data_IF_565981700176
#
_entry.id   IF_565981700176
#
_cell.length_a   1.000
_cell.length_b   1.000
_cell.length_c   1.000
_cell.angle_alpha   90.00
_cell.angle_beta   90.00
_cell.angle_gamma   90.00
#
_symmetry.space_group_name_H-M   'P 1'
#
loop_
_entity.id
_entity.type
_entity.pdbx_description
1 polymer ?
#
# COMPACT_ATOMS: atom_id res chain seq x y z
N UNK A 1 37.20 27.80 -33.35
CA UNK A 1 36.28 27.26 -32.51
C UNK A 1 35.93 25.63 -32.62
N UNK A 2 36.51 24.76 -32.09
CA UNK A 2 36.08 23.80 -31.82
C UNK A 2 34.86 23.48 -30.95
N UNK A 3 33.54 22.34 -31.98
CA UNK A 3 32.60 21.99 -31.39
C UNK A 3 32.91 20.83 -30.52
N UNK A 4 32.96 20.96 -29.32
CA UNK A 4 33.26 19.48 -28.69
C UNK A 4 32.02 18.57 -28.84
N UNK A 5 32.28 17.70 -29.33
CA UNK A 5 31.18 16.81 -29.42
C UNK A 5 31.31 15.70 -28.31
N UNK A 6 29.91 16.19 -27.41
CA UNK A 6 29.56 15.53 -26.03
C UNK A 6 29.54 13.96 -26.70
N UNK A 7 30.09 13.58 -26.97
CA UNK A 7 29.85 11.92 -26.49
C UNK A 7 28.50 11.11 -25.46
N UNK A 8 27.40 11.04 -25.91
CA UNK A 8 26.86 10.39 -24.87
C UNK A 8 26.91 10.11 -24.41
N UNK A 9 27.67 9.04 -23.50
CA UNK A 9 28.10 7.71 -22.74
C UNK A 9 26.42 7.18 -22.96
N UNK A 10 26.17 6.38 -23.60
CA UNK A 10 25.36 5.02 -23.45
C UNK A 10 25.10 4.54 -22.25
N UNK A 11 23.84 5.13 -21.50
CA UNK A 11 23.65 4.60 -20.00
C UNK A 11 23.40 2.98 -20.15
N UNK A 12 24.15 2.83 -18.81
CA UNK A 12 24.03 1.06 -18.67
C UNK A 12 22.33 1.23 -18.59
N UNK A 13 22.01 -0.09 -19.07
CA UNK A 13 20.29 -0.06 -19.23
C UNK A 13 19.94 -0.52 -17.22
N UNK A 14 19.12 -0.17 -17.08
CA UNK A 14 18.82 -0.23 -15.61
C UNK A 14 17.84 -1.26 -14.73
N UNK A 15 17.69 -2.02 -15.86
CA UNK A 15 17.00 -2.95 -15.45
C UNK A 15 17.82 -4.32 -16.20
N UNK A 16 17.60 -5.71 -15.70
CA UNK A 16 17.63 -6.96 -15.95
C UNK A 16 17.35 -7.27 -17.26
N UNK A 17 18.19 -8.30 -17.60
CA UNK A 17 17.22 -9.09 -19.04
C UNK A 17 16.07 -9.75 -19.28
N UNK A 18 15.94 -9.96 -17.53
CA UNK A 18 14.01 -10.83 -17.57
C UNK A 18 13.44 -9.78 -17.71
N UNK A 19 13.80 -8.46 -16.99
CA UNK A 19 12.65 -7.30 -16.62
C UNK A 19 12.28 -6.50 -18.26
N UNK A 20 13.54 -6.59 -19.17
CA UNK A 20 13.37 -5.76 -20.37
C UNK A 20 12.73 -6.88 -21.52
N UNK A 21 12.74 -8.24 -21.34
CA UNK A 21 11.89 -8.78 -22.14
C UNK A 21 10.23 -9.07 -22.11
N UNK A 22 9.75 -8.84 -20.05
CA UNK A 22 8.71 -8.82 -19.88
C UNK A 22 8.12 -7.50 -20.14
N UNK A 23 8.68 -6.11 -19.73
CA UNK A 23 8.37 -5.14 -20.32
C UNK A 23 8.05 -4.68 -21.41
N UNK A 24 8.75 -5.90 -22.66
CA UNK A 24 8.17 -5.41 -24.16
C UNK A 24 6.94 -5.83 -24.33
N UNK A 25 5.92 -7.10 -23.32
CA UNK A 25 4.82 -7.03 -23.57
C UNK A 25 3.71 -6.20 -22.71
N UNK A 26 4.22 -4.73 -22.82
CA UNK A 26 3.45 -3.77 -22.44
C UNK A 26 3.34 -2.61 -23.00
N UNK A 27 2.98 -2.15 -24.02
CA UNK A 27 2.75 -0.57 -24.71
C UNK A 27 2.52 0.20 -23.45
N UNK A 28 3.52 0.83 -23.01
CA UNK A 28 3.53 2.14 -22.25
C UNK A 28 2.40 3.27 -22.03
N UNK A 29 2.19 3.36 -23.72
CA UNK A 29 1.26 4.90 -23.72
C UNK A 29 0.14 3.86 -23.85
N UNK A 30 -0.80 3.19 -24.21
CA UNK A 30 -1.68 2.07 -24.09
C UNK A 30 -2.49 2.15 -22.79
N UNK A 31 -3.67 3.00 -22.39
CA UNK A 31 -4.21 2.08 -21.34
C UNK A 31 -5.36 0.99 -21.64
N UNK A 32 -5.45 -0.29 -20.64
CA UNK A 32 -5.62 -1.14 -20.45
C UNK A 32 -6.93 -1.51 -19.61
N UNK A 33 -7.88 -2.29 -20.54
CA UNK A 33 -8.78 -2.57 -19.34
C UNK A 33 -8.32 -3.28 -18.12
N UNK A 34 -9.41 -2.87 -17.22
CA UNK A 34 -8.92 -3.91 -15.58
C UNK A 34 -8.55 -5.17 -15.93
N UNK A 35 -9.37 -5.88 -16.57
CA UNK A 35 -9.28 -7.44 -16.83
C UNK A 35 -8.28 -7.74 -17.37
N UNK A 36 -7.77 -6.96 -18.26
CA UNK A 36 -6.40 -6.86 -19.10
C UNK A 36 -5.53 -6.68 -18.46
N UNK A 37 -4.92 -5.74 -17.61
CA UNK A 37 -4.32 -5.42 -16.98
C UNK A 37 -4.30 -5.97 -15.89
N UNK A 38 -4.84 -6.65 -15.14
CA UNK A 38 -4.58 -7.49 -13.86
C UNK A 38 -3.41 -9.06 -14.73
N UNK A 39 -4.62 -9.29 -15.75
CA UNK A 39 -3.45 -10.88 -16.14
C UNK A 39 -2.18 -10.56 -16.83
N UNK A 40 -2.06 -9.11 -17.20
CA UNK A 40 -0.32 -8.37 -17.44
C UNK A 40 0.21 -8.67 -16.07
N UNK A 41 -0.09 -7.84 -15.29
CA UNK A 41 0.53 -7.89 -14.07
C UNK A 41 0.97 -9.13 -13.35
N UNK A 42 -0.29 -10.25 -13.68
CA UNK A 42 -0.09 -11.17 -13.12
C UNK A 42 0.95 -12.71 -13.87
N UNK A 43 0.84 -12.01 -15.32
CA UNK A 43 2.16 -12.69 -16.41
C UNK A 43 3.54 -12.33 -16.41
N UNK A 44 3.46 -10.95 -16.21
CA UNK A 44 4.74 -10.17 -16.35
C UNK A 44 5.25 -10.18 -15.10
N UNK A 45 5.57 -11.35 -13.70
CA UNK A 45 5.91 -11.27 -12.93
C UNK A 45 7.05 -11.60 -12.79
N UNK A 46 8.21 -11.19 -13.15
CA UNK A 46 9.83 -11.86 -13.06
C UNK A 46 10.32 -12.78 -11.26
N UNK A 47 9.37 -12.52 -10.73
CA UNK A 47 9.51 -13.13 -9.04
C UNK A 47 9.68 -14.66 -9.46
N UNK A 48 10.28 -15.42 -8.26
CA UNK A 48 9.95 -16.71 -8.33
C UNK A 48 9.52 -17.04 -7.19
N UNK A 49 9.26 -16.27 -6.15
CA UNK A 49 8.47 -16.23 -5.14
C UNK A 49 6.69 -15.67 -5.15
N UNK A 50 6.07 -15.70 -4.45
CA UNK A 50 4.33 -15.40 -4.51
C UNK A 50 4.76 -13.36 -4.59
N UNK A 51 4.32 -12.93 -5.75
CA UNK A 51 4.66 -11.35 -5.66
C UNK A 51 3.42 -10.77 -5.10
N UNK A 52 3.61 -10.01 -4.34
CA UNK A 52 2.17 -8.61 -4.45
C UNK A 52 1.83 -8.21 -5.73
N UNK A 53 0.58 -8.18 -6.09
CA UNK A 53 -0.14 -7.20 -7.08
C UNK A 53 -0.16 -6.20 -6.05
N UNK A 54 0.45 -4.83 -6.71
CA UNK A 54 -0.29 -3.58 -6.09
C UNK A 54 -0.80 -2.46 -7.43
N UNK A 55 -1.49 -1.19 -6.47
CA UNK A 55 -2.23 -0.52 -7.33
C UNK A 55 -1.46 0.72 -6.62
N UNK A 56 -1.01 1.41 -7.77
CA UNK A 56 -0.13 2.60 -7.55
C UNK A 56 -1.38 4.15 -7.80
N UNK A 57 -2.24 4.69 -7.64
CA UNK A 57 -3.07 5.62 -7.93
C UNK A 57 -3.09 7.03 -7.36
N UNK A 58 -2.64 7.90 -8.88
CA UNK A 58 -2.33 9.17 -8.84
C UNK A 58 -3.46 9.86 -9.04
N UNK A 59 -3.53 10.40 -7.27
CA UNK A 59 -4.92 11.51 -7.43
C UNK A 59 -4.30 13.13 -7.22
N UNK A 60 -5.41 13.55 -8.19
CA UNK A 60 -4.69 15.11 -8.05
C UNK A 60 -4.29 16.12 -7.04
N UNK A 61 -3.28 16.68 -7.50
CA UNK A 61 -2.60 17.39 -6.41
C UNK A 61 -3.44 18.73 -5.15
N UNK A 62 -4.70 19.22 -6.13
CA UNK A 62 -5.41 20.12 -5.24
C UNK A 62 -6.01 18.95 -4.08
N UNK A 63 -6.13 17.97 -4.03
CA UNK A 63 -6.29 16.92 -2.93
C UNK A 63 -5.52 16.74 -1.99
N UNK A 64 -5.50 17.63 -0.71
CA UNK A 64 -4.65 16.94 0.31
C UNK A 64 -5.08 15.98 1.19
N UNK A 65 -3.97 14.88 2.25
CA UNK A 65 -4.90 13.95 2.97
C UNK A 65 -5.31 13.55 2.31
N UNK A 66 -5.39 12.83 1.55
CA UNK A 66 -6.79 11.54 1.37
C UNK A 66 -6.36 10.64 2.03
N UNK A 67 -7.63 9.92 2.87
CA UNK A 67 -6.99 8.71 3.95
C UNK A 67 -8.61 8.34 3.68
N UNK A 68 -8.64 6.83 3.80
CA UNK A 68 -10.00 5.99 4.10
C UNK A 68 -9.38 4.87 4.76
N UNK A 69 -10.61 3.79 4.82
CA UNK A 69 -10.17 2.81 5.45
C UNK A 69 -11.44 1.88 4.22
N UNK A 70 -10.76 0.12 3.56
CA UNK A 70 -11.16 -0.13 2.64
C UNK A 70 -10.75 -1.79 3.66
N UNK A 71 -12.01 -2.49 3.10
CA UNK A 71 -12.31 -3.65 3.40
C UNK A 71 -11.83 -4.23 2.05
N UNK A 72 -10.72 -5.56 2.50
CA UNK A 72 -10.39 -6.10 0.92
C UNK A 72 -11.24 -7.36 1.07
N UNK A 73 -12.12 -7.66 0.59
CA UNK A 73 -13.21 -8.88 0.19
C UNK A 73 -12.65 -10.21 -0.56
N UNK A 74 -11.37 -10.16 -1.13
CA UNK A 74 -10.31 -11.14 -1.68
C UNK A 74 -9.13 -11.58 -0.66
N UNK A 75 -9.28 -11.18 0.71
CA UNK A 75 -8.45 -11.79 1.53
C UNK A 75 -7.21 -10.67 1.46
N UNK A 76 -6.58 -10.55 2.30
CA UNK A 76 -5.46 -9.98 3.47
C UNK A 76 -4.13 -10.42 2.77
N UNK A 77 -3.33 -9.41 1.97
CA UNK A 77 -2.16 -10.27 1.32
C UNK A 77 -0.96 -10.60 2.16
N UNK A 78 -1.52 -10.16 3.78
CA UNK A 78 -0.46 -10.56 4.77
C UNK A 78 -1.08 -10.23 6.22
N UNK A 79 -1.19 -11.69 7.11
CA UNK A 79 -1.88 -11.03 8.67
C UNK A 79 -1.18 -10.35 9.08
N UNK A 80 -1.70 -9.24 9.85
CA UNK A 80 -1.08 -8.14 10.80
C UNK A 80 -0.93 -8.95 11.73
N UNK A 81 0.44 -8.73 12.60
CA UNK A 81 0.84 -8.72 13.87
C UNK A 81 0.16 -7.59 14.85
N UNK A 82 -1.16 -7.94 15.53
CA UNK A 82 -2.14 -6.55 16.37
C UNK A 82 -1.47 -6.46 17.59
N UNK A 83 -1.03 -5.31 17.89
CA UNK A 83 -0.89 -5.32 19.38
C UNK A 83 -1.63 -4.45 20.24
N UNK A 84 -2.45 -5.37 21.28
CA UNK A 84 -3.57 -4.23 21.61
C UNK A 84 -3.06 -3.52 23.01
N UNK A 85 -3.71 -2.30 23.14
CA UNK A 85 -2.93 -1.60 24.13
C UNK A 85 -4.57 -1.11 24.91
N UNK A 86 -4.29 -1.20 26.23
CA UNK A 86 -6.03 -1.54 27.17
C UNK A 86 -5.27 -0.35 28.25
N UNK A 87 -6.08 0.26 29.14
CA UNK A 87 -5.30 0.82 30.17
C UNK A 87 -4.47 0.02 31.20
N UNK A 88 -4.55 -1.60 31.26
CA UNK A 88 -4.19 -2.07 31.74
C UNK A 88 -2.42 -2.90 31.53
N UNK A 89 -2.27 -3.01 30.24
CA UNK A 89 -1.20 -3.43 29.82
C UNK A 89 -0.29 -1.69 29.37
N UNK A 90 -0.96 -0.50 28.99
CA UNK A 90 -0.26 0.65 28.66
C UNK A 90 1.40 0.49 28.93
N UNK A 91 1.53 0.51 30.20
CA UNK A 91 3.08 0.66 30.72
C UNK A 91 3.93 -0.01 30.20
N UNK A 92 3.81 -1.26 30.26
CA UNK A 92 4.15 -2.55 29.90
C UNK A 92 4.49 -2.42 28.38
N UNK A 93 3.91 -1.65 27.43
CA UNK A 93 3.86 -1.86 26.17
C UNK A 93 4.78 -0.29 25.82
N UNK A 94 4.89 0.82 27.27
CA UNK A 94 5.41 2.15 26.64
C UNK A 94 6.89 1.56 27.33
N UNK A 95 6.94 0.88 28.05
CA UNK A 95 8.11 -0.51 28.42
C UNK A 95 9.13 -0.83 26.95
N UNK A 96 8.05 -1.58 26.52
CA UNK A 96 9.02 -2.64 25.54
C UNK A 96 9.39 -1.64 24.13
N UNK A 97 8.11 -0.50 23.73
CA UNK A 97 8.58 0.25 22.56
C UNK A 97 9.85 1.22 23.11
N UNK A 98 9.79 1.86 24.22
CA UNK A 98 11.47 2.20 24.87
C UNK A 98 12.89 1.74 24.57
N UNK A 99 12.45 0.07 25.07
CA UNK A 99 13.28 -0.90 24.65
C UNK A 99 13.52 -1.22 23.31
N UNK A 100 12.62 -0.43 22.47
CA UNK A 100 12.91 -0.91 20.63
C UNK A 100 12.41 -2.55 20.38
N UNK A 101 11.67 -2.77 21.21
CA UNK A 101 10.88 -4.54 20.79
C UNK A 101 9.74 -3.74 19.86
N UNK A 102 9.94 -3.66 18.87
CA UNK A 102 8.50 -3.54 17.78
C UNK A 102 8.24 -4.94 17.33
N UNK A 103 7.75 -5.81 17.34
CA UNK A 103 7.58 -6.74 17.06
C UNK A 103 5.63 -6.65 16.48
N UNK A 104 5.38 -6.19 16.27
CA UNK A 104 4.14 -5.87 15.75
C UNK A 104 4.00 -4.91 14.74
N UNK A 105 3.09 -4.60 13.55
CA UNK A 105 2.89 -4.24 11.95
C UNK A 105 1.77 -2.42 12.57
N UNK A 106 0.44 -3.63 13.20
CA UNK A 106 -0.21 -2.27 13.83
C UNK A 106 -0.26 -2.35 15.72
N UNK A 107 -0.53 -1.24 16.11
CA UNK A 107 -0.92 -1.56 17.14
C UNK A 107 -2.29 -0.25 17.17
N UNK A 108 -3.75 -1.14 17.99
CA UNK A 108 -4.77 -0.84 18.21
C UNK A 108 -4.48 -0.06 20.09
N UNK A 109 -5.15 0.93 20.17
CA UNK A 109 -5.22 1.48 21.27
C UNK A 109 -6.53 1.68 21.69
N UNK A 110 -6.84 2.01 23.42
CA UNK A 110 -8.47 2.50 23.65
C UNK A 110 -8.02 4.31 23.90
N UNK A 111 -8.71 5.08 23.46
CA UNK A 111 -8.94 6.69 23.47
C UNK A 111 -8.42 7.04 24.95
N UNK A 112 -8.47 6.70 25.95
CA UNK A 112 -8.21 6.85 27.19
C UNK A 112 -6.76 6.50 27.40
N UNK A 113 -5.99 5.86 26.84
CA UNK A 113 -4.67 5.45 26.97
C UNK A 113 -4.03 6.23 26.24
N UNK A 114 -4.61 7.07 25.06
CA UNK A 114 -4.06 8.08 24.19
C UNK A 114 -3.24 8.73 24.46
N UNK A 115 -3.23 9.86 25.31
CA UNK A 115 -2.70 10.42 26.39
C UNK A 115 -1.07 9.72 26.38
N UNK A 116 -1.25 8.56 27.56
CA UNK A 116 -0.18 8.39 27.74
C UNK A 116 1.00 7.72 26.62
N UNK A 117 0.19 7.44 25.62
CA UNK A 117 1.01 6.62 24.33
C UNK A 117 1.74 8.24 23.29
N UNK A 118 0.61 9.38 23.92
CA UNK A 118 1.59 10.68 23.48
C UNK A 118 3.01 10.81 23.43
N UNK A 119 3.95 10.71 24.73
CA UNK A 119 5.14 10.42 24.67
C UNK A 119 5.85 8.93 23.32
N UNK A 120 5.11 8.19 23.04
CA UNK A 120 5.82 7.29 21.96
C UNK A 120 6.12 8.00 21.06
N UNK A 121 5.23 9.28 20.85
CA UNK A 121 5.01 9.52 18.78
C UNK A 121 6.55 9.99 18.50
N UNK A 122 7.54 10.06 18.92
CA UNK A 122 8.58 10.27 18.37
C UNK A 122 9.10 8.94 17.80
N UNK A 123 8.90 7.94 18.60
CA UNK A 123 9.46 6.80 17.63
C UNK A 123 8.40 5.84 17.08
N UNK A 124 6.95 5.71 17.34
CA UNK A 124 5.76 5.17 17.22
C UNK A 124 5.69 5.77 15.63
N UNK A 125 5.80 7.48 15.29
CA UNK A 125 5.20 8.35 14.20
C UNK A 125 5.51 8.06 13.43
N UNK A 126 7.27 8.05 13.26
CA UNK A 126 7.88 8.07 11.75
C UNK A 126 7.91 6.28 11.47
N UNK A 127 7.64 5.67 11.86
CA UNK A 127 7.52 4.17 11.37
C UNK A 127 5.88 4.02 11.12
N UNK A 128 4.80 5.00 11.47
CA UNK A 128 3.73 4.20 10.97
C UNK A 128 2.58 4.02 12.00
N UNK A 129 3.46 3.86 13.35
CA UNK A 129 2.71 2.59 14.17
C UNK A 129 1.53 3.49 15.06
N UNK A 130 1.95 4.58 15.18
CA UNK A 130 1.07 5.89 16.05
C UNK A 130 -0.34 5.67 15.68
N UNK A 131 -1.35 4.85 16.71
CA UNK A 131 -2.80 4.74 16.65
C UNK A 131 -3.12 6.03 16.59
N UNK A 132 -4.33 6.28 15.92
CA UNK A 132 -5.00 6.86 14.93
C UNK A 132 -6.32 6.88 15.26
N UNK A 133 -7.43 7.83 15.56
CA UNK A 133 -8.61 7.81 15.23
C UNK A 133 -9.14 7.56 13.58
N UNK A 134 -8.16 8.92 13.07
CA UNK A 134 -8.66 8.48 11.31
C UNK A 134 -8.08 7.20 10.68
N UNK A 135 -7.46 6.41 11.64
CA UNK A 135 -6.80 4.96 10.90
C UNK A 135 -7.86 4.24 11.60
N UNK A 136 -8.62 4.26 12.74
CA UNK A 136 -9.62 3.45 13.05
C UNK A 136 -9.01 2.40 14.24
N UNK A 137 -7.58 2.96 14.38
CA UNK A 137 -6.52 2.00 15.15
C UNK A 137 -6.53 2.84 16.95
N UNK A 138 -7.10 3.89 16.86
CA UNK A 138 -7.82 4.53 18.31
C UNK A 138 -9.17 4.56 18.47
N UNK A 139 -9.71 3.30 19.41
CA UNK A 139 -10.96 3.11 19.35
C UNK A 139 -11.42 3.34 21.00
N UNK A 140 -13.04 3.07 21.16
CA UNK A 140 -13.15 2.98 22.09
C UNK A 140 -13.53 0.76 22.43
N UNK A 141 -13.70 0.31 21.41
CA UNK A 141 -14.23 -0.88 21.81
C UNK A 141 -12.72 -1.69 21.07
N UNK A 142 -12.04 -2.63 21.23
CA UNK A 142 -10.62 -2.92 21.06
C UNK A 142 -10.97 -4.32 20.07
N UNK A 143 -11.97 -4.94 20.93
CA UNK A 143 -12.32 -6.45 20.13
C UNK A 143 -13.08 -6.48 18.25
N UNK A 144 -14.06 -5.19 18.60
CA UNK A 144 -14.71 -5.45 17.32
C UNK A 144 -12.97 -4.58 16.16
N UNK A 145 -12.20 -3.74 16.74
CA UNK A 145 -11.57 -3.19 16.34
C UNK A 145 -10.25 -4.19 15.55
N UNK A 146 -9.70 -5.08 16.19
CA UNK A 146 -9.28 -6.18 16.20
C UNK A 146 -9.90 -7.08 14.73
N UNK A 147 -11.18 -7.32 14.85
CA UNK A 147 -12.00 -8.42 14.26
C UNK A 147 -12.07 -7.76 12.65
N UNK A 148 -12.07 -6.36 12.63
CA UNK A 148 -12.21 -5.36 11.64
C UNK A 148 -10.83 -5.81 10.63
N UNK A 149 -10.26 -5.18 11.47
CA UNK A 149 -8.83 -5.50 10.63
C UNK A 149 -8.10 -6.84 10.40
N UNK A 150 -8.72 -8.07 11.22
CA UNK A 150 -8.67 -9.12 10.70
C UNK A 150 -9.49 -9.90 9.41
N UNK A 151 -10.86 -8.81 9.25
CA UNK A 151 -11.38 -9.20 8.53
C UNK A 151 -11.29 -8.68 6.91
N UNK A 152 -10.02 -8.00 6.52
CA UNK A 152 -9.73 -7.07 5.61
C UNK A 152 -9.35 -5.40 5.36
N UNK A 153 -9.72 -4.98 6.68
CA UNK A 153 -9.83 -3.92 6.56
C UNK A 153 -8.35 -3.11 6.94
N UNK A 154 -8.12 -2.54 5.68
CA UNK A 154 -6.79 -1.63 5.56
C UNK A 154 -6.76 -0.15 5.53
N UNK A 155 -6.24 0.78 6.03
CA UNK A 155 -6.11 2.11 5.92
C UNK A 155 -5.55 1.99 4.21
N UNK A 156 -5.89 3.33 3.85
CA UNK A 156 -5.78 3.67 2.10
C UNK A 156 -5.01 5.07 2.67
N UNK A 157 -3.81 5.42 2.30
CA UNK A 157 -3.48 6.63 2.37
C UNK A 157 -2.61 7.34 1.48
N UNK A 158 -2.51 8.66 0.95
CA UNK A 158 -1.61 9.70 -0.24
C UNK A 158 -0.74 9.27 0.59
N UNK A 159 0.46 9.31 -0.41
CA UNK A 159 1.97 10.04 0.29
C UNK A 159 2.32 11.42 -0.02
N UNK A 160 3.36 11.99 0.32
CA UNK A 160 3.52 13.44 0.05
C UNK A 160 3.37 13.60 -1.39
N UNK A 161 2.99 12.99 -2.77
CA UNK A 161 2.97 13.23 -3.61
C UNK A 161 1.78 12.98 -4.33
N UNK A 162 0.73 12.63 -3.49
CA UNK A 162 -0.85 12.45 -4.15
C UNK A 162 -0.58 11.21 -4.77
N UNK A 163 0.32 9.96 -4.55
CA UNK A 163 -0.05 8.79 -4.69
C UNK A 163 -0.59 7.51 -3.71
N UNK A 164 -1.78 6.93 -4.18
CA UNK A 164 -1.98 5.88 -3.09
C UNK A 164 -1.57 4.44 -3.38
N UNK A 165 -0.53 3.84 -2.64
CA UNK A 165 -0.50 2.57 -2.88
C UNK A 165 -0.72 1.34 -2.21
N UNK A 166 -1.77 0.53 -2.88
CA UNK A 166 -2.34 -0.44 -1.95
C UNK A 166 -2.29 -1.66 -2.84
N UNK A 167 -1.76 -2.57 -1.71
CA UNK A 167 -1.66 -3.97 -2.02
C UNK A 167 -2.86 -4.25 -2.15
N UNK A 168 -2.97 -5.09 -3.20
CA UNK A 168 -4.33 -5.79 -3.91
C UNK A 168 -4.37 -7.25 -3.66
N UNK A 169 -3.60 -8.28 -3.97
CA UNK A 169 -3.61 -9.16 -3.33
C UNK A 169 -1.93 -10.05 -3.84
N UNK A 170 -1.91 -11.55 -3.42
CA UNK A 170 -0.54 -12.02 -3.92
C UNK A 170 -1.60 -12.60 -5.41
N UNK A 171 -0.36 -12.99 -6.24
CA UNK A 171 -0.14 -13.67 -7.53
C UNK A 171 -1.04 -14.78 -7.20
N UNK A 172 -1.10 -15.44 -6.12
CA UNK A 172 -1.86 -16.81 -5.64
C UNK A 172 -3.52 -16.37 -6.02
N UNK A 173 -3.37 -16.09 -5.26
CA UNK A 173 -4.84 -14.91 -5.39
C UNK A 173 -5.92 -15.51 -6.22
N UNK A 174 -5.08 -15.33 -7.61
CA UNK A 174 -6.08 -15.35 -8.99
C UNK A 174 -6.78 -13.83 -9.52
N UNK A 175 -6.99 -13.71 -10.81
CA UNK A 175 -7.68 -12.07 -11.38
C UNK A 175 -8.67 -12.37 -10.85
N UNK A 176 -9.83 -12.69 -10.30
CA UNK A 176 -10.75 -12.78 -9.76
C UNK A 176 -10.84 -12.09 -8.57
N UNK A 177 -9.91 -12.23 -7.39
CA UNK A 177 -9.86 -11.36 -6.24
C UNK A 177 -9.19 -10.27 -6.08
N UNK A 178 -8.29 -10.49 -6.89
CA UNK A 178 -7.58 -8.87 -7.19
C UNK A 178 -8.22 -8.16 -7.95
N UNK A 179 -9.47 -8.17 -8.57
CA UNK A 179 -10.71 -7.37 -9.16
C UNK A 179 -11.31 -6.70 -7.95
N UNK A 180 -11.58 -8.30 -7.18
CA UNK A 180 -12.68 -7.25 -6.48
C UNK A 180 -12.12 -6.55 -5.27
N UNK A 181 -10.87 -7.13 -5.15
CA UNK A 181 -10.31 -5.90 -4.38
C UNK A 181 -9.59 -4.64 -4.63
N UNK A 182 -9.51 -4.28 -6.66
CA UNK A 182 -8.91 -2.77 -6.47
C UNK A 182 -10.71 -2.41 -6.68
N UNK A 183 -11.90 -3.12 -7.26
CA UNK A 183 -12.97 -2.55 -7.26
C UNK A 183 -13.48 -1.86 -5.30
N UNK A 184 -13.40 -2.48 -4.73
CA UNK A 184 -12.86 -2.37 -3.42
C UNK A 184 -12.18 -1.10 -3.16
N UNK A 185 -10.95 -0.77 -3.72
CA UNK A 185 -10.02 0.24 -3.05
C UNK A 185 -10.65 1.94 -4.07
N UNK A 186 -11.05 1.26 -5.02
CA UNK A 186 -11.61 2.23 -6.14
C UNK A 186 -12.64 3.26 -5.64
N UNK A 187 -13.70 2.28 -4.97
CA UNK A 187 -14.66 2.67 -4.41
C UNK A 187 -14.78 3.57 -3.23
N UNK A 188 -13.49 3.55 -2.45
CA UNK A 188 -13.16 4.45 -1.58
C UNK A 188 -13.36 5.62 -2.00
N UNK A 189 -12.15 5.66 -2.35
CA UNK A 189 -11.35 6.47 -3.45
C UNK A 189 -12.61 7.88 -4.72
N UNK A 190 -12.10 9.37 -4.38
CA UNK A 190 -12.85 10.03 -5.06
C UNK A 190 -12.42 9.74 -6.51
N UNK A 191 -12.95 8.92 -7.42
CA UNK A 191 -12.87 8.66 -8.32
C UNK A 191 -12.97 10.07 -9.48
N UNK A 192 -13.66 11.02 -9.59
CA UNK A 192 -13.49 11.80 -10.36
C UNK A 192 -11.72 12.65 -9.93
N UNK A 193 -10.92 12.43 -8.88
CA UNK A 193 -10.19 12.99 -8.67
C UNK A 193 -8.49 12.11 -9.11
N UNK A 194 -8.79 10.88 -9.74
CA UNK A 194 -8.09 10.20 -9.89
C UNK A 194 -7.45 10.52 -11.64
N UNK A 195 -6.46 10.89 -11.22
CA UNK A 195 -5.47 11.09 -12.76
C UNK A 195 -4.63 9.99 -13.29
N UNK A 196 -4.15 8.77 -12.66
CA UNK A 196 -3.93 7.91 -13.33
C UNK A 196 -3.55 6.89 -12.43
N UNK A 197 -4.03 5.19 -12.98
CA UNK A 197 -4.09 4.02 -12.21
C UNK A 197 -3.06 3.34 -12.85
N UNK A 198 -2.21 2.90 -11.95
CA UNK A 198 -0.86 2.02 -12.35
C UNK A 198 -1.52 0.50 -11.23
N UNK A 199 -1.32 -0.71 -12.14
CA UNK A 199 -0.48 -1.95 -11.80
C UNK A 199 0.69 -2.35 -11.90
N UNK A 200 1.07 -3.21 -10.98
CA UNK A 200 2.43 -3.70 -10.84
C UNK A 200 2.62 -5.07 -10.09
N UNK A 201 3.14 -6.40 -10.34
CA UNK A 201 3.47 -7.19 -9.09
C UNK A 201 5.00 -6.57 -9.09
N UNK A 202 5.19 -7.20 -7.58
CA UNK A 202 6.46 -7.07 -6.86
C UNK A 202 7.60 -7.26 -8.39
N UNK A 203 8.73 -6.43 -8.49
CA UNK A 203 9.57 -6.92 -8.97
C UNK A 203 9.15 -6.45 -10.62
N UNK A 204 8.41 -6.28 -11.04
CA UNK A 204 7.64 -6.56 -12.43
C UNK A 204 7.49 -5.41 -13.47
N UNK A 205 7.08 -4.81 -14.26
CA UNK A 205 6.95 -3.59 -14.69
C UNK A 205 5.04 -3.13 -14.59
N UNK A 206 4.74 -2.09 -14.70
CA UNK A 206 4.07 -1.52 -14.61
C UNK A 206 3.00 -1.36 -15.53
N UNK A 207 1.79 -1.62 -15.61
CA UNK A 207 0.43 -2.04 -16.44
C UNK A 207 -0.49 -0.29 -16.37
N UNK A 208 -0.26 0.48 -16.87
CA UNK A 208 -1.65 1.50 -17.20
C UNK A 208 -2.76 1.37 -17.48
N UNK A 209 -4.01 1.24 -16.02
CA UNK A 209 -5.17 1.27 -16.41
C UNK A 209 -6.22 2.47 -17.02
N UNK A 210 -7.18 1.81 -17.86
CA UNK A 210 -7.88 2.62 -18.27
C UNK A 210 -8.80 3.23 -17.42
N UNK A 211 -9.22 4.35 -16.68
CA UNK A 211 -10.22 4.95 -16.41
C UNK A 211 -11.38 4.61 -16.93
N UNK A 212 -12.43 4.13 -16.47
CA UNK A 212 -13.87 4.13 -16.69
C UNK A 212 -14.44 5.60 -16.35
#
# INVERSE_FOLDING_TARGET
KEEKKIEQKKRKPQHGKKYRELAKQIEKDREYPIAEAINLALTTSPAKFDATVEAHIKINPKEKNIRGMVTLAGGLVKEKKIKEVTEANADEVIADVKAGKLDFDVMIAELKVMPKLAQLAKVLGPKGLMPSPKAGTAVEDIIKAVEELRSGKVECRADKFNIVHMPLGKISFGSERIKQNYDAVIGVLPFKKIESIYLASTMGPSVKVARK
#
